data_IF_688688382116
#
_entry.id   IF_688688382116
#
_cell.length_a   1.000
_cell.length_b   1.000
_cell.length_c   1.000
_cell.angle_alpha   90.00
_cell.angle_beta   90.00
_cell.angle_gamma   90.00
#
_symmetry.space_group_name_H-M   'P 1'
#
loop_
_entity.id
_entity.type
_entity.pdbx_description
1 polymer ?
#
# COMPACT_ATOMS: atom_id res chain seq x y z
N UNK A 1 -20.46 -16.87 1.51
CA UNK A 1 -18.65 -17.40 1.58
C UNK A 1 -17.68 -17.34 1.50
N UNK A 2 -16.72 -17.79 2.33
CA UNK A 2 -15.17 -17.02 2.36
C UNK A 2 -14.59 -16.34 0.96
N UNK A 3 -14.66 -17.21 -0.13
CA UNK A 3 -14.26 -16.26 -1.46
C UNK A 3 -14.83 -14.90 -1.38
N UNK A 4 -15.91 -14.87 -1.29
CA UNK A 4 -17.01 -13.43 -1.26
C UNK A 4 -16.24 -12.38 0.02
N UNK A 5 -16.41 -12.68 0.96
CA UNK A 5 -15.47 -12.58 2.41
C UNK A 5 -13.74 -11.70 2.10
N UNK A 6 -13.33 -12.88 1.43
CA UNK A 6 -11.65 -12.25 1.01
C UNK A 6 -12.24 -11.06 -0.41
N UNK A 7 -12.83 -10.97 -0.83
CA UNK A 7 -13.02 -10.00 -1.83
C UNK A 7 -12.68 -8.65 -1.72
N UNK A 8 -13.61 -7.84 -0.45
CA UNK A 8 -13.81 -6.58 -0.14
C UNK A 8 -12.24 -6.55 0.80
N UNK A 9 -11.20 -7.57 1.12
CA UNK A 9 -9.96 -6.72 1.55
C UNK A 9 -9.07 -6.88 0.32
N UNK A 10 -9.08 -7.11 -0.44
CA UNK A 10 -8.28 -7.31 -1.68
C UNK A 10 -9.07 -6.07 -2.55
N UNK A 11 -10.17 -6.19 -2.94
CA UNK A 11 -10.12 -4.50 -3.44
C UNK A 11 -9.95 -3.58 -2.84
N UNK A 12 -10.10 -3.27 -1.41
CA UNK A 12 -9.02 -2.12 -0.17
C UNK A 12 -7.92 -2.28 -0.59
N UNK A 13 -7.18 -3.36 -0.94
CA UNK A 13 -5.69 -3.61 -1.55
C UNK A 13 -5.47 -2.92 -2.74
N UNK A 14 -6.04 -2.97 -3.37
CA UNK A 14 -6.28 -2.82 -4.83
C UNK A 14 -6.10 -1.10 -5.04
N UNK A 15 -7.11 -0.87 -4.19
CA UNK A 15 -8.00 0.23 -4.09
C UNK A 15 -6.32 1.24 -3.86
N UNK A 16 -6.05 0.95 -2.94
CA UNK A 16 -4.59 1.35 -2.22
C UNK A 16 -3.83 1.53 -3.05
N UNK A 17 -3.03 0.31 -3.49
CA UNK A 17 -2.10 0.33 -4.80
C UNK A 17 -2.34 1.60 -5.47
N UNK A 18 -3.77 1.55 -6.37
CA UNK A 18 -4.03 2.80 -7.35
C UNK A 18 -3.53 4.01 -6.91
N UNK A 19 -4.06 4.16 -5.59
CA UNK A 19 -3.74 5.41 -4.78
C UNK A 19 -1.97 6.15 -4.45
N UNK A 20 -1.01 4.89 -4.31
CA UNK A 20 0.14 4.91 -4.30
C UNK A 20 0.81 4.93 -5.44
N UNK A 21 0.28 4.55 -6.75
CA UNK A 21 0.63 5.03 -8.33
C UNK A 21 0.32 6.34 -8.54
N UNK A 22 -0.58 6.70 -8.40
CA UNK A 22 -0.95 8.06 -8.45
C UNK A 22 -0.25 8.94 -7.83
N UNK A 23 0.25 8.60 -6.54
CA UNK A 23 0.77 9.67 -5.53
C UNK A 23 2.12 9.35 -5.86
N UNK A 24 2.86 8.52 -6.08
CA UNK A 24 3.99 8.26 -6.60
C UNK A 24 4.63 9.01 -8.04
N UNK A 25 3.25 8.77 -8.91
CA UNK A 25 3.20 10.13 -10.83
C UNK A 25 3.40 11.41 -9.94
N UNK A 26 2.29 12.30 -9.12
CA UNK A 26 2.08 13.23 -8.67
C UNK A 26 3.95 13.70 -7.63
N UNK A 27 4.33 12.89 -7.52
CA UNK A 27 5.87 13.39 -6.57
C UNK A 27 6.58 13.64 -7.48
N UNK A 28 6.71 12.73 -8.67
CA UNK A 28 7.85 12.65 -9.62
C UNK A 28 7.40 13.91 -10.92
N UNK A 29 6.61 14.60 -10.70
CA UNK A 29 6.43 15.27 -11.16
C UNK A 29 6.56 16.54 -10.37
N UNK A 30 7.06 16.84 -9.52
CA UNK A 30 7.27 17.63 -8.62
C UNK A 30 6.47 18.86 -8.11
N UNK A 31 5.30 18.81 -7.76
CA UNK A 31 4.83 19.68 -7.34
C UNK A 31 5.23 19.85 -5.66
N UNK A 32 5.77 21.10 -5.29
CA UNK A 32 6.62 21.38 -4.11
C UNK A 32 5.69 21.50 -3.17
N UNK A 33 4.35 21.98 -3.33
CA UNK A 33 3.55 22.67 -2.37
C UNK A 33 2.72 21.66 -1.74
N UNK A 34 2.92 20.34 -2.35
CA UNK A 34 2.24 18.94 -1.74
C UNK A 34 3.39 18.09 -0.84
N UNK A 35 4.41 18.34 -0.96
CA UNK A 35 5.48 17.08 -0.49
C UNK A 35 4.88 16.47 0.70
N UNK A 36 4.32 17.51 1.80
CA UNK A 36 4.12 16.71 3.12
C UNK A 36 2.70 15.93 2.90
N UNK A 37 1.75 16.37 2.38
CA UNK A 37 0.81 15.62 1.81
C UNK A 37 0.58 14.36 1.23
N UNK A 38 1.30 14.45 0.27
CA UNK A 38 2.03 13.27 -0.70
C UNK A 38 2.91 12.03 0.63
N UNK A 39 3.75 12.69 1.21
CA UNK A 39 4.03 11.55 1.94
C UNK A 39 2.65 11.19 2.87
N UNK A 40 2.36 11.57 3.32
CA UNK A 40 1.50 11.59 4.27
C UNK A 40 0.44 10.78 3.82
N UNK A 41 -0.09 10.94 2.71
CA UNK A 41 -1.10 10.07 2.17
C UNK A 41 -0.42 8.98 1.57
N UNK A 42 0.81 8.61 1.72
CA UNK A 42 1.46 7.16 1.31
C UNK A 42 1.79 6.55 2.56
N UNK A 43 1.68 7.07 3.61
CA UNK A 43 2.03 6.08 4.69
C UNK A 43 0.52 6.06 5.13
N UNK A 44 -0.27 6.70 5.11
CA UNK A 44 -2.01 6.08 5.55
C UNK A 44 -1.88 5.18 4.26
N UNK A 45 -1.83 5.24 2.92
CA UNK A 45 -2.12 4.48 2.10
C UNK A 45 -1.35 2.69 2.55
N UNK A 46 -0.20 3.19 3.07
CA UNK A 46 0.50 1.65 3.36
C UNK A 46 -0.09 1.11 4.75
N UNK A 47 -0.70 1.70 5.46
CA UNK A 47 -1.10 1.15 6.57
C UNK A 47 -2.84 0.46 6.50
N UNK A 48 -3.74 1.09 5.33
CA UNK A 48 -4.37 0.56 5.12
C UNK A 48 -4.39 -0.77 3.81
N UNK A 49 -3.29 -0.72 3.07
CA UNK A 49 -2.91 -1.55 2.95
C UNK A 49 -2.41 -3.24 3.23
N UNK A 50 -1.88 -3.03 4.68
CA UNK A 50 -1.51 -3.91 5.61
C UNK A 50 -2.58 -4.37 6.22
N UNK A 51 -3.71 -3.83 6.96
CA UNK A 51 -4.70 -4.07 7.62
C UNK A 51 -5.74 -4.76 6.51
N UNK A 52 -5.58 -4.63 5.34
CA UNK A 52 -6.51 -4.82 4.67
C UNK A 52 -6.05 -6.38 4.54
N UNK A 53 -4.82 -6.47 4.35
CA UNK A 53 -3.59 -7.76 3.53
C UNK A 53 -4.05 -8.70 5.23
N UNK A 54 -4.26 -7.96 6.51
CA UNK A 54 -4.64 -9.16 7.43
C UNK A 54 -5.83 -9.50 7.44
N UNK A 55 -6.44 -8.79 6.72
CA UNK A 55 -7.98 -9.57 6.75
C UNK A 55 -8.46 -10.45 5.54
N UNK A 56 -7.78 -10.16 4.77
CA UNK A 56 -7.18 -11.12 3.70
C UNK A 56 -6.82 -12.89 4.42
N UNK A 57 -6.08 -12.66 5.15
CA UNK A 57 -5.26 -13.71 5.83
C UNK A 57 -6.11 -14.36 7.03
N UNK A 58 -6.94 -13.62 7.52
CA UNK A 58 -8.37 -14.30 8.61
C UNK A 58 -9.03 -14.54 7.70
N UNK A 59 -9.31 -14.27 6.52
CA UNK A 59 -10.51 -15.38 5.49
C UNK A 59 -9.72 -16.05 5.22
N UNK A 60 -8.72 -16.39 4.27
CA UNK A 60 -8.32 -17.56 4.07
C UNK A 60 -7.70 -18.44 5.27
N UNK A 61 -7.80 -17.93 6.35
CA UNK A 61 -7.61 -19.44 7.56
C UNK A 61 -8.56 -20.45 7.87
N UNK A 62 -9.68 -19.76 7.10
CA UNK A 62 -11.67 -20.92 6.75
C UNK A 62 -11.52 -21.36 6.25
N UNK A 63 -11.01 -21.15 4.87
CA UNK A 63 -11.48 -21.52 3.72
C UNK A 63 -11.13 -23.18 3.24
N UNK A 64 -11.72 -23.53 3.06
CA UNK A 64 -11.92 -25.40 3.08
C UNK A 64 -11.01 -25.79 1.55
N UNK A 65 -10.55 -25.08 0.53
CA UNK A 65 -9.97 -25.46 -0.14
C UNK A 65 -8.64 -24.56 0.06
N UNK A 66 -7.62 -25.56 0.41
CA UNK A 66 -6.59 -25.26 1.29
C UNK A 66 -5.64 -24.68 0.06
N UNK A 67 -5.73 -25.41 -1.47
CA UNK A 67 -4.81 -25.29 -2.19
C UNK A 67 -5.04 -23.52 -2.58
N UNK A 68 -6.31 -23.13 -2.96
CA UNK A 68 -7.22 -22.04 -3.07
C UNK A 68 -6.26 -20.68 -2.34
N UNK A 69 -6.55 -21.06 -0.64
CA UNK A 69 -6.31 -20.00 0.28
C UNK A 69 -4.64 -19.88 -0.05
N UNK A 70 -3.95 -21.07 -0.21
CA UNK A 70 -2.05 -20.60 -0.62
C UNK A 70 -2.11 -20.08 -1.52
N UNK A 71 -2.17 -20.00 -2.85
CA UNK A 71 -2.56 -19.50 -3.85
C UNK A 71 -2.76 -17.73 -3.91
N UNK A 72 -4.02 -17.73 -3.14
CA UNK A 72 -4.24 -16.38 -2.83
C UNK A 72 -3.68 -15.58 -1.45
N UNK A 73 -3.01 -16.14 -0.69
CA UNK A 73 -2.10 -15.91 0.37
C UNK A 73 -0.55 -15.52 -0.17
N UNK A 74 -0.10 -16.47 -1.23
CA UNK A 74 0.89 -15.85 -2.08
C UNK A 74 1.03 -15.04 -2.78
N UNK A 75 -0.06 -14.44 -3.44
CA UNK A 75 -0.69 -13.37 -4.17
C UNK A 75 -0.86 -12.70 -3.21
N UNK A 76 -1.44 -12.12 -2.33
CA UNK A 76 -1.19 -10.96 -1.86
C UNK A 76 0.31 -11.03 -1.09
N UNK A 77 0.94 -11.64 -0.47
CA UNK A 77 2.49 -11.60 0.31
C UNK A 77 3.26 -10.64 -1.12
N UNK A 78 3.07 -11.04 -2.52
CA UNK A 78 3.77 -10.46 -3.21
C UNK A 78 3.46 -8.98 -3.15
N UNK A 79 2.14 -9.13 -3.44
CA UNK A 79 1.05 -7.91 -3.86
C UNK A 79 1.70 -6.60 -2.57
N UNK A 80 1.73 -7.30 -1.38
CA UNK A 80 2.00 -6.09 -0.11
C UNK A 80 2.89 -5.92 -0.40
N UNK A 81 3.76 -6.82 -0.31
CA UNK A 81 5.58 -6.80 -0.33
C UNK A 81 6.16 -5.45 -1.63
N UNK A 82 5.19 -5.50 -2.95
CA UNK A 82 5.79 -4.46 -3.69
C UNK A 82 5.20 -3.05 -3.38
N UNK A 83 4.15 -2.95 -3.10
CA UNK A 83 3.22 -1.73 -2.22
C UNK A 83 4.14 -0.76 -1.07
N UNK A 84 4.11 -1.95 -0.09
CA UNK A 84 5.00 -1.35 1.04
C UNK A 84 6.23 -0.99 0.17
N UNK A 85 7.13 -1.50 -0.10
CA UNK A 85 8.04 -0.58 -0.99
C UNK A 85 8.03 0.70 -1.62
N UNK A 86 6.73 0.60 -2.51
CA UNK A 86 6.60 1.95 -3.66
C UNK A 86 6.39 3.05 -2.05
N UNK A 87 6.38 2.91 -1.36
CA UNK A 87 5.24 3.76 0.25
C UNK A 87 6.60 3.94 0.88
N UNK A 88 7.67 2.83 0.67
CA UNK A 88 8.52 3.32 1.87
C UNK A 88 9.47 4.03 1.21
N UNK A 89 9.53 3.71 -0.34
CA UNK A 89 10.00 4.40 -1.61
C UNK A 89 9.92 6.40 -0.99
N UNK A 90 8.18 6.55 -1.24
CA UNK A 90 7.92 8.02 -1.72
C UNK A 90 8.05 8.64 0.07
N UNK A 91 7.83 8.00 0.80
CA UNK A 91 7.94 8.61 2.18
C UNK A 91 9.72 8.70 2.57
N UNK A 92 10.67 8.06 2.26
CA UNK A 92 12.39 8.78 2.04
C UNK A 92 12.25 9.78 1.17
N UNK A 93 11.73 9.83 0.14
CA UNK A 93 11.96 10.95 -0.60
C UNK A 93 11.42 12.06 -0.37
N UNK A 94 10.41 12.05 0.21
CA UNK A 94 9.17 12.93 0.53
C UNK A 94 10.08 13.68 1.92
N UNK A 95 10.21 12.94 2.90
CA UNK A 95 11.11 13.26 4.17
C UNK A 95 12.70 13.96 3.38
N UNK A 96 13.11 12.98 2.71
CA UNK A 96 14.48 14.15 2.45
C UNK A 96 14.14 14.92 1.55
N UNK A 97 13.54 15.31 1.06
CA UNK A 97 13.10 16.78 0.16
C UNK A 97 12.60 17.69 1.15
N UNK A 98 11.86 17.97 1.94
CA UNK A 98 11.52 18.56 3.30
C UNK A 98 12.66 19.03 4.27
N UNK A 99 14.11 17.68 4.50
CA UNK A 99 14.82 18.31 5.68
C UNK A 99 15.72 18.67 4.28
N UNK A 100 16.00 18.75 3.30
CA UNK A 100 16.65 19.77 2.65
C UNK A 100 16.24 21.27 2.58
N UNK A 101 14.91 21.19 1.96
CA UNK A 101 14.52 22.58 2.72
C UNK A 101 14.26 23.07 3.25
N UNK A 102 14.48 22.73 4.69
CA UNK A 102 14.70 23.24 5.63
C UNK A 102 15.94 23.53 6.39
N UNK A 103 17.05 22.97 6.10
CA UNK A 103 17.70 23.13 6.67
C UNK A 103 19.29 22.63 5.42
N UNK A 104 19.44 22.20 4.43
CA UNK A 104 20.03 22.21 3.19
C UNK A 104 20.49 23.67 2.21
N UNK A 105 19.64 24.76 2.48
CA UNK A 105 20.07 25.81 1.49
C UNK A 105 21.38 26.32 2.13
#
# INVERSE_FOLDING_TARGET
>A
CLHNAAQVPIDVMDCCAQALDLIEEMLNKGSEMLISDTGSAATICKAALEAAALNVVANTMYMKDKDYARGLNTDVARFLADYQEKADKIFDKTYGILLRKGLGR
#
